data_IF_541206156371
#
_entry.id   IF_541206156371
#
_cell.length_a   1.000
_cell.length_b   1.000
_cell.length_c   1.000
_cell.angle_alpha   90.00
_cell.angle_beta   90.00
_cell.angle_gamma   90.00
#
_symmetry.space_group_name_H-M   'P 1'
#
loop_
_entity.id
_entity.type
_entity.pdbx_description
1 polymer ?
#
# COMPACT_ATOMS: atom_id res chain seq x y z
N UNK A 1 -24.01 -28.68 10.31
CA UNK A 1 -23.87 -27.31 9.99
C UNK A 1 -22.78 -27.45 9.17
N UNK A 2 -23.64 -26.41 8.00
CA UNK A 2 -22.24 -25.90 6.96
C UNK A 2 -21.43 -25.20 7.45
N UNK A 3 -20.04 -25.67 7.15
CA UNK A 3 -18.71 -24.40 7.11
C UNK A 3 -18.36 -23.11 6.17
N UNK A 4 -18.96 -23.62 4.78
CA UNK A 4 -18.89 -22.44 4.20
C UNK A 4 -20.04 -21.74 3.70
N UNK A 5 -19.74 -20.52 3.04
CA UNK A 5 -21.03 -19.47 2.88
C UNK A 5 -20.11 -19.16 1.51
N UNK A 6 -21.37 -18.70 0.28
CA UNK A 6 -20.95 -18.72 -1.35
C UNK A 6 -21.34 -17.47 -1.16
N UNK A 7 -21.04 -16.72 -2.21
CA UNK A 7 -21.54 -15.40 -2.88
C UNK A 7 -21.13 -15.15 -4.18
N UNK A 8 -22.41 -15.19 -5.02
CA UNK A 8 -22.29 -14.86 -6.24
C UNK A 8 -22.91 -13.66 -7.01
N UNK A 9 -22.20 -12.72 -7.72
CA UNK A 9 -22.71 -11.36 -8.13
C UNK A 9 -22.78 -11.36 -9.44
N UNK A 10 -23.87 -10.62 -9.68
CA UNK A 10 -23.89 -10.43 -11.54
C UNK A 10 -24.13 -8.80 -11.36
N UNK A 11 -23.07 -7.59 -11.57
CA UNK A 11 -23.04 -6.45 -11.79
C UNK A 11 -22.78 -6.01 -12.93
N UNK A 12 -23.60 -4.86 -13.31
CA UNK A 12 -23.01 -4.37 -14.55
C UNK A 12 -22.42 -3.08 -14.53
N UNK A 13 -21.60 -2.80 -15.21
CA UNK A 13 -20.94 -1.41 -15.18
C UNK A 13 -21.23 -0.84 -16.76
N UNK A 14 -21.21 0.39 -16.51
CA UNK A 14 -21.12 1.35 -17.53
C UNK A 14 -19.50 1.36 -18.17
N UNK A 15 -19.61 1.95 -19.69
CA UNK A 15 -18.61 2.44 -19.94
C UNK A 15 -17.12 2.82 -19.28
N UNK A 16 -16.35 1.84 -18.45
CA UNK A 16 -15.58 2.22 -17.85
C UNK A 16 -14.36 1.36 -17.68
N UNK A 17 -13.21 2.04 -17.05
CA UNK A 17 -11.73 1.07 -17.41
C UNK A 17 -11.29 1.34 -15.71
N UNK A 18 -12.41 0.30 -15.31
CA UNK A 18 -12.36 -0.39 -14.07
C UNK A 18 -11.31 -1.21 -13.52
N UNK A 19 -10.06 -1.58 -14.52
CA UNK A 19 -8.92 -2.09 -13.65
C UNK A 19 -8.34 -2.54 -14.89
N UNK A 20 -6.92 -1.86 -14.76
CA UNK A 20 -6.16 -1.66 -16.15
C UNK A 20 -4.41 -2.47 -16.24
N UNK A 21 -3.90 -2.57 -16.94
CA UNK A 21 -2.62 -3.70 -17.09
C UNK A 21 -1.56 -2.35 -17.24
N UNK A 22 -0.45 -3.06 -17.32
CA UNK A 22 1.11 -1.82 -17.10
C UNK A 22 0.31 -0.89 -18.56
N UNK A 23 0.08 -1.33 -19.57
CA UNK A 23 0.30 -0.24 -20.53
C UNK A 23 -0.97 0.38 -20.54
N UNK A 24 -1.50 0.78 -19.55
CA UNK A 24 -3.15 1.09 -19.67
C UNK A 24 -4.27 0.96 -20.21
N UNK A 25 -4.43 -0.15 -20.77
CA UNK A 25 -5.15 -1.07 -21.54
C UNK A 25 -6.20 -1.49 -20.42
N UNK A 26 -7.63 -1.60 -20.73
CA UNK A 26 -8.45 -2.52 -19.56
C UNK A 26 -7.99 -4.27 -19.21
N UNK A 27 -7.84 -4.61 -18.42
CA UNK A 27 -7.72 -6.23 -17.81
C UNK A 27 -8.61 -6.60 -18.51
N UNK A 28 -8.19 -7.95 -19.38
CA UNK A 28 -9.40 -8.98 -20.34
C UNK A 28 -9.16 -10.00 -19.35
N UNK A 29 -9.63 -11.13 -20.29
CA UNK A 29 -9.50 -12.57 -20.14
C UNK A 29 -10.14 -13.48 -21.12
N UNK A 30 -10.23 -14.49 -21.91
CA UNK A 30 -10.66 -15.40 -22.83
C UNK A 30 -11.59 -15.89 -22.15
N UNK A 31 -12.80 -16.10 -22.01
CA UNK A 31 -13.99 -17.07 -21.82
C UNK A 31 -15.05 -17.58 -22.54
N UNK A 32 -14.98 -19.09 -22.74
CA UNK A 32 -15.77 -19.56 -24.17
C UNK A 32 -15.39 -19.10 -25.38
N UNK A 33 -14.06 -18.33 -25.71
CA UNK A 33 -14.36 -18.21 -26.81
C UNK A 33 -14.02 -17.03 -27.41
N UNK A 34 -14.15 -15.82 -26.94
CA UNK A 34 -14.28 -14.73 -26.24
C UNK A 34 -13.63 -13.97 -25.48
N UNK A 35 -13.37 -12.98 -26.14
CA UNK A 35 -12.29 -11.49 -24.96
C UNK A 35 -13.70 -10.85 -23.81
N UNK A 36 -13.47 -11.22 -22.68
CA UNK A 36 -13.95 -10.02 -21.73
C UNK A 36 -13.68 -9.21 -20.96
N UNK A 37 -13.85 -8.87 -19.91
CA UNK A 37 -13.61 -7.74 -19.47
C UNK A 37 -12.97 -8.46 -17.95
N UNK A 38 -12.13 -8.27 -17.41
CA UNK A 38 -11.64 -8.68 -15.74
C UNK A 38 -11.38 -8.00 -15.19
N UNK A 39 -12.35 -7.63 -14.10
CA UNK A 39 -11.89 -6.98 -12.64
C UNK A 39 -11.11 -8.08 -12.02
N UNK A 40 -9.91 -7.76 -11.58
CA UNK A 40 -9.11 -8.66 -10.93
C UNK A 40 -9.28 -8.92 -9.69
N UNK A 41 -9.09 -9.89 -8.86
CA UNK A 41 -9.67 -10.41 -7.63
C UNK A 41 -8.84 -9.47 -6.91
N UNK A 42 -7.50 -8.81 -6.49
CA UNK A 42 -6.66 -8.13 -6.14
C UNK A 42 -7.25 -6.70 -5.98
N UNK A 43 -8.16 -6.11 -6.91
CA UNK A 43 -8.29 -5.23 -7.34
C UNK A 43 -9.62 -4.95 -6.39
N UNK A 44 -10.82 -5.94 -6.35
CA UNK A 44 -11.94 -5.63 -5.82
C UNK A 44 -11.44 -5.81 -4.37
N UNK A 45 -10.46 -6.95 -3.98
CA UNK A 45 -9.82 -6.92 -2.59
C UNK A 45 -9.51 -5.60 -2.06
N UNK A 46 -8.81 -5.00 -3.07
CA UNK A 46 -8.55 -3.77 -2.50
C UNK A 46 -9.30 -2.60 -2.30
N UNK A 47 -9.85 -2.41 -3.11
CA UNK A 47 -11.15 -1.61 -3.35
C UNK A 47 -12.31 -1.68 -1.27
N UNK A 48 -12.38 -2.85 -1.80
CA UNK A 48 -13.06 -3.52 -0.34
C UNK A 48 -12.74 -3.06 0.97
N UNK A 49 -11.42 -3.43 1.00
CA UNK A 49 -10.50 -2.83 1.93
C UNK A 49 -10.39 -1.98 2.49
N UNK A 50 -10.25 -0.90 1.55
CA UNK A 50 -9.94 0.64 1.62
C UNK A 50 -11.16 1.26 1.84
N UNK A 51 -12.52 0.83 1.91
CA UNK A 51 -13.94 1.02 1.91
C UNK A 51 -13.90 1.73 3.35
N UNK A 52 -14.50 2.74 3.33
CA UNK A 52 -15.21 3.44 4.76
C UNK A 52 -16.18 2.61 5.36
N UNK A 53 -17.14 1.92 4.95
CA UNK A 53 -17.84 0.42 5.15
C UNK A 53 -16.86 -0.70 5.93
N UNK A 54 -15.96 -0.69 4.95
CA UNK A 54 -14.50 -1.91 5.77
C UNK A 54 -14.18 -1.31 6.61
N UNK A 55 -13.72 -0.35 6.67
CA UNK A 55 -12.97 0.44 7.77
C UNK A 55 -13.52 0.45 9.03
N UNK A 56 -14.44 0.97 9.29
CA UNK A 56 -16.23 1.08 10.33
C UNK A 56 -16.43 -0.16 10.63
N UNK A 57 -16.62 -1.60 9.67
CA UNK A 57 -16.74 -2.72 10.31
C UNK A 57 -15.53 -3.69 10.66
N UNK A 58 -14.22 -3.29 10.64
CA UNK A 58 -13.06 -3.98 11.29
C UNK A 58 -12.37 -2.61 11.89
N UNK A 59 -12.77 -2.15 12.18
CA UNK A 59 -12.64 -0.84 13.18
C UNK A 59 -11.33 -1.57 14.55
N UNK A 60 -9.87 -1.45 14.57
CA UNK A 60 -8.92 -1.74 15.37
C UNK A 60 -8.41 -3.56 15.05
N UNK A 61 -9.01 -4.03 14.03
CA UNK A 61 -8.72 -5.13 13.43
C UNK A 61 -8.08 -4.98 11.92
N UNK A 62 -7.88 -3.95 11.45
CA UNK A 62 -7.11 -3.81 10.39
C UNK A 62 -5.88 -3.67 9.99
N UNK A 63 -5.41 -4.95 9.48
CA UNK A 63 -3.71 -5.10 9.24
C UNK A 63 -3.33 -3.81 8.10
N UNK A 64 -2.25 -3.21 8.52
CA UNK A 64 -1.80 -2.43 7.29
C UNK A 64 -0.51 -3.12 6.30
N UNK A 65 -0.65 -2.63 5.02
CA UNK A 65 0.32 -3.56 4.17
C UNK A 65 1.39 -2.60 3.62
N UNK A 66 2.45 -3.05 4.55
CA UNK A 66 3.47 -1.46 4.27
C UNK A 66 5.11 -2.37 4.36
N UNK A 67 5.66 -2.21 3.31
CA UNK A 67 7.63 -2.05 3.01
C UNK A 67 8.14 -0.87 3.75
N UNK A 68 7.29 -0.35 4.48
CA UNK A 68 8.44 0.66 5.07
C UNK A 68 8.96 0.39 7.00
N UNK A 69 8.98 -0.51 7.09
CA UNK A 69 8.40 -0.94 8.38
C UNK A 69 9.70 -0.23 9.47
N UNK A 70 10.84 -0.83 8.57
CA UNK A 70 12.29 0.09 9.06
C UNK A 70 12.30 0.96 9.39
N UNK A 71 11.33 2.02 8.70
CA UNK A 71 12.09 3.32 8.79
C UNK A 71 10.18 3.57 9.76
N UNK A 72 9.58 3.45 9.61
CA UNK A 72 8.37 3.56 10.88
C UNK A 72 8.85 3.30 12.19
N UNK A 73 9.93 1.92 12.46
CA UNK A 73 10.24 1.43 13.53
C UNK A 73 11.33 2.64 14.06
N UNK A 74 12.19 3.18 13.39
CA UNK A 74 13.25 3.77 13.59
C UNK A 74 12.88 5.25 14.07
N UNK A 75 12.04 5.99 13.44
CA UNK A 75 11.00 7.10 13.73
C UNK A 75 10.34 6.86 14.94
N UNK A 76 9.45 5.99 14.81
CA UNK A 76 9.24 5.80 16.49
C UNK A 76 10.33 5.68 17.89
N UNK A 77 11.27 4.72 17.32
CA UNK A 77 12.43 5.30 18.08
C UNK A 77 13.12 6.58 18.55
N UNK A 78 13.09 7.03 17.15
CA UNK A 78 13.96 8.24 17.37
C UNK A 78 12.89 9.23 18.71
N UNK A 79 11.71 9.53 18.21
CA UNK A 79 10.70 10.17 18.69
C UNK A 79 10.70 9.38 20.47
N UNK A 80 10.79 8.75 20.88
CA UNK A 80 10.92 8.31 22.10
C UNK A 80 12.55 8.28 22.95
N UNK A 81 13.25 9.34 22.10
CA UNK A 81 14.89 9.41 22.92
C UNK A 81 15.80 8.37 22.73
N UNK A 82 15.98 7.54 21.56
CA UNK A 82 16.79 6.78 21.12
C UNK A 82 17.42 7.87 19.96
N UNK A 83 18.75 7.39 20.52
CA UNK A 83 20.15 8.12 19.29
C UNK A 83 19.78 7.51 18.26
N UNK A 84 19.90 8.55 17.03
CA UNK A 84 19.45 7.99 15.76
C UNK A 84 20.42 6.50 15.21
N UNK A 85 21.58 6.66 15.49
CA UNK A 85 22.41 4.92 14.74
C UNK A 85 21.70 3.85 15.88
N UNK A 86 21.93 3.78 17.01
CA UNK A 86 20.97 3.16 17.26
C UNK A 86 19.63 2.69 17.31
N UNK A 87 18.48 3.26 17.13
CA UNK A 87 17.29 3.51 16.77
C UNK A 87 17.47 2.77 15.09
N UNK A 88 17.80 3.03 13.91
CA UNK A 88 18.37 2.51 13.14
C UNK A 88 18.99 0.86 12.89
N UNK A 89 19.51 1.10 13.61
CA UNK A 89 20.26 -0.50 13.97
C UNK A 89 19.36 -1.56 14.23
N UNK A 90 18.39 -1.26 15.40
CA UNK A 90 17.24 -1.80 15.86
C UNK A 90 16.14 -2.01 14.80
N UNK A 91 15.80 -0.68 13.90
CA UNK A 91 15.07 -0.97 13.11
C UNK A 91 15.35 -1.67 11.84
N UNK A 92 16.31 -1.90 11.65
CA UNK A 92 16.33 -2.89 10.88
C UNK A 92 16.52 -4.52 11.08
N UNK A 93 16.59 -4.36 12.73
CA UNK A 93 16.66 -6.16 13.42
C UNK A 93 14.87 -6.22 13.20
N UNK A 94 14.30 -5.38 14.00
CA UNK A 94 13.17 -5.69 13.34
C UNK A 94 12.21 -6.01 12.30
N UNK A 95 12.36 -4.89 11.16
CA UNK A 95 12.19 -5.28 9.54
C UNK A 95 12.72 -7.14 9.80
N UNK A 96 13.77 -7.74 9.58
CA UNK A 96 14.61 -8.25 9.34
C UNK A 96 13.43 -10.02 10.29
N UNK A 97 12.97 -9.81 11.18
CA UNK A 97 11.97 -10.20 12.07
C UNK A 97 10.65 -10.32 11.57
N UNK A 98 10.18 -9.65 10.77
CA UNK A 98 8.61 -9.48 10.15
C UNK A 98 8.49 -9.53 8.78
N UNK A 99 9.74 -9.94 8.09
CA UNK A 99 10.18 -10.07 6.91
C UNK A 99 11.67 -9.74 6.21
N UNK A 100 11.63 -10.23 4.96
CA UNK A 100 13.43 -10.43 4.62
C UNK A 100 13.46 -8.21 4.39
N UNK A 101 14.06 -8.04 5.09
CA UNK A 101 13.98 -6.60 4.53
C UNK A 101 14.93 -6.85 2.70
N UNK A 102 14.27 -5.84 2.20
CA UNK A 102 14.65 -5.88 1.16
C UNK A 102 16.20 -4.82 0.83
N UNK A 103 17.49 -5.76 1.06
CA UNK A 103 18.79 -4.73 1.40
C UNK A 103 19.15 -4.45 -0.20
N UNK A 104 19.00 -2.61 -0.46
CA UNK A 104 19.52 -2.25 -1.36
C UNK A 104 21.06 -3.07 -1.55
N UNK A 105 20.98 -3.24 -3.03
CA UNK A 105 22.37 -3.61 -3.11
C UNK A 105 22.91 -2.22 -3.50
N UNK A 106 23.79 -1.65 -2.63
CA UNK A 106 24.86 -0.34 -2.48
C UNK A 106 25.04 -0.29 -4.28
N UNK A 107 23.57 0.58 -4.54
CA UNK A 107 24.21 1.79 -5.95
C UNK A 107 25.11 2.93 -5.39
N UNK A 108 26.32 3.33 -5.89
CA UNK A 108 27.00 4.06 -5.51
C UNK A 108 26.56 5.17 -6.40
N UNK A 109 25.25 5.93 -5.64
CA UNK A 109 25.83 7.24 -5.87
C UNK A 109 26.26 8.14 -5.40
N UNK A 110 27.37 8.63 -6.36
CA UNK A 110 28.13 10.02 -5.98
C UNK A 110 27.75 11.11 -4.40
N UNK A 111 28.79 11.24 -4.10
CA UNK A 111 28.76 12.36 -2.74
C UNK A 111 27.71 13.69 -3.36
N UNK A 112 27.24 14.00 -4.02
CA UNK A 112 26.58 15.06 -3.91
C UNK A 112 24.81 15.13 -4.26
N UNK A 113 24.42 14.07 -3.87
CA UNK A 113 22.78 13.89 -4.04
C UNK A 113 22.43 13.29 -2.41
N UNK A 114 23.39 13.70 -1.39
CA UNK A 114 23.21 13.11 0.31
C UNK A 114 22.69 14.16 0.91
N UNK A 115 22.75 15.41 0.39
CA UNK A 115 22.05 16.59 1.14
C UNK A 115 20.65 17.07 0.73
N UNK A 116 20.32 16.27 -0.38
CA UNK A 116 18.84 16.47 -0.80
C UNK A 116 17.77 15.73 -0.56
N UNK A 117 17.89 14.62 0.12
CA UNK A 117 17.45 13.33 0.59
C UNK A 117 16.96 13.48 2.27
N UNK A 118 17.60 14.03 3.53
CA UNK A 118 17.65 13.93 4.74
C UNK A 118 17.63 15.36 4.93
N UNK A 119 16.85 16.27 4.40
CA UNK A 119 16.28 17.41 5.29
C UNK A 119 14.54 18.01 4.59
N UNK A 120 13.73 18.16 5.35
CA UNK A 120 12.25 17.94 5.31
C UNK A 120 11.50 18.39 3.77
N UNK A 121 11.24 17.78 3.24
CA UNK A 121 9.98 18.54 2.57
C UNK A 121 9.00 18.70 3.46
N UNK A 122 8.72 19.07 4.15
CA UNK A 122 7.62 19.44 4.95
C UNK A 122 7.16 20.61 3.53
N UNK A 123 6.38 19.16 2.69
CA UNK A 123 5.41 19.54 1.86
C UNK A 123 4.08 20.21 2.51
N UNK A 124 3.54 21.56 2.90
CA UNK A 124 2.02 21.60 3.85
C UNK A 124 0.87 21.30 2.87
N UNK A 125 1.40 21.13 1.94
CA UNK A 125 -0.33 20.67 0.36
C UNK A 125 0.03 19.43 0.40
N UNK A 126 0.13 18.24 1.00
CA UNK A 126 -0.22 17.14 1.04
C UNK A 126 -1.16 16.38 2.42
N UNK A 127 -1.31 17.14 3.41
CA UNK A 127 -2.19 16.79 4.18
C UNK A 127 -3.95 17.62 4.29
N UNK A 128 -3.64 18.77 2.84
CA UNK A 128 -5.12 19.43 2.75
C UNK A 128 -5.15 18.78 1.33
N UNK A 129 -5.09 17.58 1.01
CA UNK A 129 -5.58 16.83 0.09
C UNK A 129 -6.64 15.89 0.31
N UNK A 130 -6.93 15.54 1.32
CA UNK A 130 -7.59 14.60 2.41
C UNK A 130 -8.75 14.90 2.62
N UNK A 131 -9.01 16.84 2.93
CA UNK A 131 -10.13 17.26 3.30
C UNK A 131 -11.43 17.69 2.07
N UNK A 132 -11.23 18.12 1.56
CA UNK A 132 -11.71 18.53 -0.14
C UNK A 132 -11.92 17.51 -1.44
N UNK A 133 -12.71 16.56 -1.32
CA UNK A 133 -13.74 15.94 -1.84
C UNK A 133 -14.42 15.14 -1.58
N UNK A 134 -15.80 15.52 -0.81
CA UNK A 134 -17.06 15.23 -1.04
C UNK A 134 -17.97 16.55 -1.39
N UNK A 135 -18.91 16.44 -2.15
CA UNK A 135 -19.67 17.64 -2.44
C UNK A 135 -20.21 18.47 -1.72
#
# INVERSE_FOLDING_TARGET
MTTFIQLHLLTAYPAANLNRDDSGSPKTVILGGATRLRVSSQSLKRAWRTSELFEQALAGHIGVRSGRIAREAATILIEKGIEDKKAIEWAVEIADYLGKAKKDKKQKTTKNQKIRSLAPKLNSSSISARQNLTP
#
